data_IF_634180739527
#
_entry.id   IF_634180739527
#
_cell.length_a   1.000
_cell.length_b   1.000
_cell.length_c   1.000
_cell.angle_alpha   90.00
_cell.angle_beta   90.00
_cell.angle_gamma   90.00
#
_symmetry.space_group_name_H-M   'P 1'
#
loop_
_entity.id
_entity.type
_entity.pdbx_description
1 polymer ?
#
# COMPACT_ATOMS: atom_id res chain seq x y z
N UNK A 1 0.03 13.20 -1.01
CA UNK A 1 -0.71 11.46 -1.18
C UNK A 1 -1.99 11.43 0.49
N UNK A 2 -1.44 11.84 1.34
CA UNK A 2 -2.11 11.72 2.69
C UNK A 2 -3.43 12.08 2.49
N UNK A 3 -3.90 13.56 1.76
CA UNK A 3 -5.45 13.59 2.18
C UNK A 3 -6.24 13.46 0.49
N UNK A 4 -5.94 12.51 -0.08
CA UNK A 4 -5.89 12.13 -1.34
C UNK A 4 -7.24 10.65 -1.41
N UNK A 5 -8.22 11.01 -1.22
CA UNK A 5 -9.29 9.77 -1.38
C UNK A 5 -9.15 9.04 -2.47
N UNK A 6 -8.44 9.11 -3.65
CA UNK A 6 -8.44 8.67 -4.96
C UNK A 6 -7.28 7.79 -4.54
N UNK A 7 -6.14 8.30 -4.30
CA UNK A 7 -4.71 7.62 -3.90
C UNK A 7 -5.47 5.94 -3.19
N UNK A 8 -5.83 6.67 -1.53
CA UNK A 8 -6.12 5.47 -0.84
C UNK A 8 -7.15 4.21 -1.33
N UNK A 9 -8.20 5.05 -2.36
CA UNK A 9 -8.94 4.25 -2.72
C UNK A 9 -8.43 2.90 -3.43
N UNK A 10 -7.57 3.69 -4.19
CA UNK A 10 -7.08 2.92 -5.36
C UNK A 10 -5.75 1.92 -4.59
N UNK A 11 -4.86 2.34 -3.74
CA UNK A 11 -3.90 1.60 -3.03
C UNK A 11 -5.03 -0.01 -2.32
N UNK A 12 -5.91 0.86 -1.58
CA UNK A 12 -6.32 -0.97 -0.51
C UNK A 12 -7.21 -1.53 -1.48
N UNK A 13 -7.62 -0.60 -3.08
CA UNK A 13 -8.43 -1.94 -3.83
C UNK A 13 -7.23 -2.67 -4.20
N UNK A 14 -6.08 -2.61 -4.21
CA UNK A 14 -5.07 -3.52 -4.46
C UNK A 14 -4.71 -4.68 -3.12
N UNK A 15 -4.95 -4.73 -2.32
CA UNK A 15 -5.17 -5.35 -0.93
C UNK A 15 -5.34 -6.95 -1.10
N UNK A 16 -4.91 -7.65 -0.70
CA UNK A 16 -5.64 -9.09 -1.04
C UNK A 16 -6.21 -9.76 0.33
N UNK A 17 -7.58 -8.76 0.44
CA UNK A 17 -8.64 -9.41 1.56
C UNK A 17 -9.67 -9.93 0.85
N UNK A 18 -10.41 -10.73 1.75
CA UNK A 18 -11.54 -11.30 1.91
C UNK A 18 -11.85 -11.76 2.85
N UNK A 19 -13.38 -11.54 3.14
CA UNK A 19 -13.74 -11.73 4.64
C UNK A 19 -15.27 -13.09 4.53
N UNK A 20 -14.16 -14.04 4.98
CA UNK A 20 -14.97 -15.49 4.65
C UNK A 20 -16.53 -15.39 5.54
N UNK A 21 -17.13 -14.26 6.21
CA UNK A 21 -18.20 -14.99 6.93
C UNK A 21 -19.38 -14.13 5.69
N UNK A 22 -18.65 -12.63 5.37
CA UNK A 22 -19.37 -11.85 4.06
C UNK A 22 -19.37 -12.47 2.94
N UNK A 23 -18.38 -13.24 2.58
CA UNK A 23 -18.14 -13.83 1.39
C UNK A 23 -17.89 -12.17 0.54
N UNK A 24 -17.18 -11.05 0.74
CA UNK A 24 -16.86 -9.87 0.31
C UNK A 24 -15.58 -9.90 -0.01
N UNK A 25 -14.36 -9.45 -1.05
CA UNK A 25 -13.88 -8.69 -1.36
C UNK A 25 -13.42 -7.22 -0.92
N UNK A 26 -11.84 -6.69 -1.07
CA UNK A 26 -11.84 -5.28 -0.49
C UNK A 26 -12.20 -4.76 -1.53
N UNK A 27 -12.35 -4.93 -2.79
CA UNK A 27 -12.88 -3.97 -4.07
C UNK A 27 -14.57 -3.73 -3.78
N UNK A 28 -15.11 -4.72 -3.25
CA UNK A 28 -16.90 -4.64 -2.87
C UNK A 28 -16.82 -3.96 -1.37
N UNK A 29 -16.28 -3.94 -0.50
CA UNK A 29 -15.88 -3.38 0.54
C UNK A 29 -15.60 -1.90 -0.13
N UNK A 30 -14.99 -2.15 -0.85
CA UNK A 30 -14.48 -0.08 -0.80
C UNK A 30 -15.70 0.30 -1.76
N UNK A 31 -16.81 -0.53 -2.42
CA UNK A 31 -18.26 0.69 -2.73
C UNK A 31 -18.57 1.42 -2.14
N UNK A 32 -19.02 0.87 -0.94
CA UNK A 32 -19.46 1.44 -0.06
C UNK A 32 -18.90 3.16 -0.11
N UNK A 33 -18.11 3.66 0.27
CA UNK A 33 -17.44 4.61 -0.01
C UNK A 33 -18.21 5.78 -0.90
N UNK A 34 -18.76 5.16 -1.90
CA UNK A 34 -19.20 5.72 -3.21
C UNK A 34 -18.66 6.50 -4.15
N UNK A 35 -17.47 6.07 -4.11
CA UNK A 35 -16.30 7.17 -4.88
C UNK A 35 -17.12 7.58 -6.49
N UNK A 36 -16.91 8.55 -7.11
CA UNK A 36 -17.30 8.83 -7.96
C UNK A 36 -16.42 8.17 -9.36
N UNK A 37 -16.79 6.88 -10.00
CA UNK A 37 -16.09 6.15 -10.75
C UNK A 37 -15.45 6.85 -12.04
N UNK A 38 -16.14 7.57 -12.58
CA UNK A 38 -15.79 8.52 -13.78
C UNK A 38 -14.25 9.37 -13.30
N UNK A 39 -14.43 10.32 -12.24
CA UNK A 39 -13.36 10.90 -11.64
C UNK A 39 -12.00 10.31 -11.31
N UNK A 40 -12.63 8.99 -10.41
CA UNK A 40 -11.50 8.30 -10.21
C UNK A 40 -10.68 7.38 -11.37
N UNK A 41 -11.05 7.06 -12.69
CA UNK A 41 -10.78 6.34 -14.19
C UNK A 41 -10.01 7.88 -14.19
N UNK A 42 -10.59 8.58 -14.39
CA UNK A 42 -9.51 9.98 -14.71
C UNK A 42 -8.58 10.50 -14.25
N UNK A 43 -8.06 9.91 -12.98
CA UNK A 43 -7.09 10.02 -11.66
C UNK A 43 -6.07 9.16 -11.54
N UNK A 44 -7.11 7.93 -11.68
CA UNK A 44 -6.44 6.91 -12.45
C UNK A 44 -5.27 6.96 -13.62
N UNK A 45 -5.84 7.40 -14.78
CA UNK A 45 -4.72 7.52 -15.86
C UNK A 45 -3.90 8.42 -16.10
N UNK A 46 -4.23 9.69 -15.18
CA UNK A 46 -3.17 10.42 -14.90
C UNK A 46 -1.97 10.16 -14.11
N UNK A 47 -2.41 9.57 -13.03
CA UNK A 47 -1.40 9.00 -11.80
C UNK A 47 -0.14 7.97 -12.56
N UNK A 48 -1.31 7.06 -13.21
CA UNK A 48 -0.23 5.60 -13.21
C UNK A 48 0.47 5.88 -14.63
N UNK A 49 0.36 6.91 -15.49
CA UNK A 49 0.95 7.10 -16.70
C UNK A 49 2.03 7.18 -16.53
N UNK A 50 2.71 6.35 -17.18
CA UNK A 50 4.53 6.43 -18.15
C UNK A 50 5.31 7.97 -18.70
N UNK A 51 6.15 7.84 -18.02
CA UNK A 51 7.00 9.74 -18.55
C UNK A 51 7.22 9.15 -19.57
N UNK A 52 7.91 10.23 -20.33
CA UNK A 52 7.96 10.52 -21.66
C UNK A 52 9.23 9.66 -22.31
N UNK A 53 9.43 8.63 -21.19
CA UNK A 53 10.46 7.48 -21.19
C UNK A 53 9.98 6.25 -21.63
N UNK A 54 8.58 6.25 -21.30
CA UNK A 54 7.88 5.39 -20.65
C UNK A 54 8.41 4.59 -19.65
N UNK A 55 9.17 4.92 -18.60
CA UNK A 55 9.64 4.83 -16.95
C UNK A 55 8.41 5.18 -16.27
N UNK A 56 8.43 4.48 -15.02
CA UNK A 56 7.18 4.45 -13.81
C UNK A 56 7.50 6.18 -13.31
N UNK A 57 6.26 6.89 -13.19
CA UNK A 57 6.55 8.19 -12.95
C UNK A 57 6.00 8.42 -11.55
N UNK A 58 5.40 7.88 -10.80
CA UNK A 58 5.26 7.76 -9.60
C UNK A 58 5.68 7.00 -8.53
N UNK A 59 6.54 7.19 -8.01
CA UNK A 59 7.21 6.26 -6.99
C UNK A 59 7.33 7.49 -5.46
N UNK A 60 7.94 6.36 -4.35
CA UNK A 60 8.31 6.87 -2.92
C UNK A 60 9.67 6.26 -2.63
N UNK A 61 10.05 7.28 -2.56
CA UNK A 61 12.12 6.81 -2.28
C UNK A 61 12.40 6.97 -1.07
N UNK A 62 13.22 6.85 -0.17
CA UNK A 62 14.07 7.40 0.85
C UNK A 62 15.28 6.37 1.70
N UNK A 63 15.14 6.95 2.61
CA UNK A 63 16.45 6.23 3.45
C UNK A 63 15.54 5.98 4.69
N UNK A 64 15.69 4.71 4.90
CA UNK A 64 14.93 3.97 6.15
C UNK A 64 16.56 4.17 7.71
N UNK A 65 17.77 3.71 7.66
CA UNK A 65 18.57 3.84 8.65
C UNK A 65 20.06 3.70 8.08
N UNK A 66 21.33 4.46 8.09
CA UNK A 66 22.58 4.13 7.60
C UNK A 66 22.23 4.34 6.20
N UNK A 67 22.44 2.58 5.44
CA UNK A 67 23.02 2.32 4.21
C UNK A 67 21.26 1.93 3.89
N UNK A 68 20.38 1.46 4.44
CA UNK A 68 19.15 0.92 4.35
C UNK A 68 18.30 2.10 3.22
N UNK A 69 18.15 1.72 1.99
CA UNK A 69 16.69 2.64 0.87
C UNK A 69 15.56 1.81 1.04
N UNK A 70 14.70 2.31 0.71
CA UNK A 70 13.33 1.59 0.24
C UNK A 70 12.81 2.40 -1.11
N UNK A 71 12.09 1.60 -1.63
CA UNK A 71 11.21 2.55 -2.99
C UNK A 71 10.20 1.84 -3.23
N UNK A 72 9.13 2.22 -3.47
CA UNK A 72 7.79 1.74 -3.88
C UNK A 72 7.36 2.69 -4.89
N UNK A 73 6.90 1.87 -6.08
CA UNK A 73 6.73 1.99 -7.51
C UNK A 73 4.82 2.10 -7.94
N UNK A 74 4.13 2.96 -8.46
CA UNK A 74 2.93 2.58 -8.45
C UNK A 74 2.31 2.44 -9.93
N UNK A 75 2.63 1.51 -10.39
CA UNK A 75 1.77 1.56 -11.70
C UNK A 75 0.43 0.85 -11.31
N UNK A 76 -0.65 1.00 -13.38
CA UNK A 76 -1.69 0.77 -12.85
C UNK A 76 -2.23 -0.29 -12.84
N UNK A 77 -1.55 -1.36 -12.88
CA UNK A 77 -1.85 -2.96 -12.32
C UNK A 77 -1.11 -3.47 -10.62
N UNK A 78 0.06 -2.94 -10.83
CA UNK A 78 0.49 -3.59 -9.26
C UNK A 78 1.38 -2.27 -8.88
N UNK A 79 1.39 -2.68 -7.34
CA UNK A 79 2.06 -1.17 -6.71
C UNK A 79 3.68 -2.48 -6.25
N UNK A 80 4.95 -2.12 -6.78
CA UNK A 80 5.91 -2.96 -6.01
C UNK A 80 6.55 -1.74 -5.23
N UNK A 81 7.39 -2.75 -4.24
CA UNK A 81 7.96 -2.62 -3.10
C UNK A 81 9.79 -3.09 -3.36
N UNK A 82 10.69 -1.86 -2.73
CA UNK A 82 11.80 -2.47 -2.72
C UNK A 82 12.15 -2.12 -1.46
N UNK A 83 13.40 -2.87 -1.20
CA UNK A 83 14.65 -2.41 -0.01
C UNK A 83 15.85 -2.35 -0.89
N UNK A 84 16.32 -1.83 -0.20
CA UNK A 84 18.11 -1.85 -0.64
C UNK A 84 18.19 -2.17 -2.38
N UNK A 85 17.29 -1.39 -2.91
CA UNK A 85 17.20 -2.16 -4.71
C UNK A 85 16.38 -3.73 -4.22
N UNK A 86 16.44 -4.21 -4.29
CA UNK A 86 15.63 -5.76 -3.58
C UNK A 86 14.54 -5.63 -4.05
N UNK A 87 13.60 -5.98 -4.75
CA UNK A 87 12.70 -6.55 -4.71
C UNK A 87 11.95 -7.21 -3.83
N UNK A 88 11.01 -6.94 -2.71
CA UNK A 88 10.97 -7.01 -1.84
C UNK A 88 8.97 -7.98 -2.00
N UNK A 89 8.33 -7.41 -2.67
CA UNK A 89 6.73 -8.14 -3.04
C UNK A 89 6.54 -6.59 -3.67
N UNK A 90 5.02 -7.33 -3.95
CA UNK A 90 3.93 -6.10 -4.63
C UNK A 90 2.29 -6.48 -4.56
N UNK A 91 1.74 -5.63 -4.55
CA UNK A 91 0.56 -5.64 -4.42
C UNK A 91 -0.48 -5.56 -5.79
N UNK A 92 -1.41 -6.20 -5.68
CA UNK A 92 -1.96 -6.25 -7.44
C UNK A 92 -1.55 -7.28 -8.16
N UNK A 93 -2.19 -7.65 -9.25
CA UNK A 93 -2.05 -8.40 -10.54
C UNK A 93 -1.99 -10.06 -9.51
N UNK A 94 -0.78 -10.63 -9.74
CA UNK A 94 -0.55 -11.40 -8.99
C UNK A 94 0.34 -11.30 -7.81
N UNK A 95 -0.58 -10.97 -6.79
CA UNK A 95 0.13 -10.68 -5.30
C UNK A 95 1.20 -11.74 -4.74
N UNK A 96 2.38 -11.37 -4.42
CA UNK A 96 3.59 -12.14 -4.43
C UNK A 96 4.38 -10.85 -3.12
N UNK A 97 4.30 -11.71 -1.90
CA UNK A 97 4.97 -10.55 -0.59
C UNK A 97 5.84 -11.57 -0.03
N UNK A 98 7.30 -10.98 0.11
CA UNK A 98 7.55 -10.63 1.34
C UNK A 98 7.16 -10.07 2.39
N UNK A 99 7.09 -10.33 3.51
CA UNK A 99 6.38 -9.55 4.52
C UNK A 99 7.46 -9.12 5.76
N UNK A 100 7.11 -8.19 6.09
CA UNK A 100 7.75 -7.46 7.84
C UNK A 100 7.10 -8.08 8.49
N UNK A 101 7.80 -8.75 9.70
CA UNK A 101 7.41 -9.06 10.95
C UNK A 101 6.89 -7.68 11.54
N UNK A 102 5.64 -7.50 12.57
CA UNK A 102 5.39 -6.46 13.27
C UNK A 102 6.72 -5.28 13.54
N UNK A 103 7.24 -6.21 14.58
CA UNK A 103 8.50 -5.14 15.06
C UNK A 103 8.99 -4.65 13.83
N UNK A 104 9.74 -4.93 12.98
CA UNK A 104 10.57 -4.30 11.59
C UNK A 104 9.19 -3.02 11.12
N UNK A 105 8.16 -3.44 11.16
CA UNK A 105 7.05 -2.34 10.77
C UNK A 105 7.11 -1.48 11.55
N UNK A 106 7.18 -1.75 12.76
CA UNK A 106 6.99 -0.31 13.98
C UNK A 106 8.66 0.06 14.58
N UNK A 107 9.34 -0.36 13.52
CA UNK A 107 10.42 0.36 13.33
C UNK A 107 10.25 2.12 12.32
N UNK A 108 9.46 2.02 11.25
CA UNK A 108 8.71 2.82 10.99
C UNK A 108 7.97 3.40 11.05
N UNK A 109 7.51 3.68 12.27
CA UNK A 109 6.68 4.27 12.92
C UNK A 109 6.85 5.72 12.78
N UNK A 110 7.39 6.38 12.58
CA UNK A 110 8.25 7.45 12.67
C UNK A 110 7.91 8.15 11.25
N UNK A 111 8.10 7.08 10.36
CA UNK A 111 8.01 8.10 8.80
C UNK A 111 6.45 7.52 8.64
N UNK A 112 5.36 8.56 9.30
CA UNK A 112 4.23 8.17 9.48
C UNK A 112 3.80 7.18 7.74
N UNK A 113 3.75 8.15 6.61
CA UNK A 113 3.05 7.87 5.29
C UNK A 113 3.70 6.23 4.82
N UNK A 114 5.18 6.01 5.32
CA UNK A 114 5.57 4.94 4.73
C UNK A 114 5.26 3.79 5.73
N UNK A 115 5.01 4.07 7.19
CA UNK A 115 4.56 3.45 7.95
C UNK A 115 3.24 2.48 7.56
N UNK A 116 2.17 3.75 6.96
CA UNK A 116 0.87 3.36 6.34
C UNK A 116 0.98 2.01 5.19
N UNK A 117 1.79 2.69 4.14
CA UNK A 117 1.84 2.00 3.11
C UNK A 117 2.35 0.65 3.11
N UNK A 118 3.49 0.38 4.43
CA UNK A 118 4.16 -0.95 4.44
C UNK A 118 3.25 -2.00 5.26
N UNK A 119 1.87 -1.16 5.87
CA UNK A 119 0.82 -2.57 6.64
C UNK A 119 0.35 -3.66 5.25
N UNK A 120 0.22 -3.69 4.07
CA UNK A 120 -0.31 -4.93 3.58
C UNK A 120 1.23 -5.38 3.09
N UNK A 121 2.07 -5.36 3.29
CA UNK A 121 3.44 -5.92 3.30
C UNK A 121 3.89 -6.37 4.45
N UNK A 122 3.05 -6.29 5.78
CA UNK A 122 3.37 -7.03 7.05
C UNK A 122 2.59 -8.39 7.55
N UNK A 123 3.41 -9.04 7.94
CA UNK A 123 2.53 -10.18 8.68
C UNK A 123 2.30 -9.90 9.92
N UNK A 124 0.95 -9.96 11.05
CA UNK A 124 0.79 -9.44 12.40
C UNK A 124 0.06 -10.87 12.57
N UNK A 125 0.74 -11.17 13.61
CA UNK A 125 0.19 -12.78 14.70
C UNK A 125 -1.01 -12.31 14.77
N UNK A 126 -2.07 -12.98 15.40
CA UNK A 126 -3.24 -13.25 16.05
C UNK A 126 -2.75 -12.54 17.27
N UNK A 127 -1.70 -12.79 18.15
CA UNK A 127 -1.62 -12.53 19.46
C UNK A 127 -1.34 -10.85 19.61
N UNK A 128 -0.67 -10.11 17.87
CA UNK A 128 -0.28 -9.34 18.25
C UNK A 128 -1.82 -8.23 17.71
N UNK A 129 -2.76 -9.10 17.42
CA UNK A 129 -3.98 -7.80 16.46
C UNK A 129 -3.95 -6.63 17.18
N UNK A 130 -4.78 -6.72 18.36
CA UNK A 130 -5.14 -5.68 19.14
C UNK A 130 -4.33 -4.71 19.86
N UNK A 131 -3.02 -5.06 19.64
CA UNK A 131 -2.05 -3.87 19.48
C UNK A 131 -1.66 -3.10 18.44
N UNK A 132 -1.81 -4.13 17.44
CA UNK A 132 -1.87 -3.51 16.04
C UNK A 132 -2.40 -2.23 15.72
N UNK A 133 -4.38 -3.07 15.77
CA UNK A 133 -4.86 -2.35 15.89
C UNK A 133 -4.70 -0.57 16.69
N UNK A 134 -4.44 -0.95 17.62
CA UNK A 134 -4.32 0.38 18.76
C UNK A 134 -3.40 1.72 18.18
N UNK A 135 -2.04 0.71 17.46
CA UNK A 135 -0.94 1.47 17.22
C UNK A 135 -1.24 2.27 15.57
N UNK A 136 -1.90 1.42 14.85
CA UNK A 136 -2.67 1.85 13.33
C UNK A 136 -3.87 2.94 13.89
N UNK A 137 -4.60 2.86 14.52
CA UNK A 137 -5.28 3.94 14.92
C UNK A 137 -5.14 5.19 15.25
N UNK A 138 -3.84 5.40 16.13
CA UNK A 138 -3.12 6.64 16.25
C UNK A 138 -2.19 7.04 15.33
N UNK A 139 -2.45 6.84 13.67
CA UNK A 139 -1.61 7.08 12.49
C UNK A 139 -3.15 7.46 11.90
N UNK A 140 -4.09 7.16 11.50
CA UNK A 140 -5.35 7.57 11.02
C UNK A 140 -5.93 9.11 11.29
#
# INVERSE_FOLDING_TARGET
MKDNTFFWYSYIKWFNGYDEINEINIDEALEVIGIDKEKLAEWEERFFSLDDFGEVSKFIEGKLDGDTTFLIEFQDHEIRFFLNDIYFGKLGGHFEAWFLTWDELLSLQQFEQLFLLMLPMTAIEREQRDHAKQIIYNHL
#
